data_IF_634009794663
#
_entry.id   IF_634009794663
#
_cell.length_a   1.000
_cell.length_b   1.000
_cell.length_c   1.000
_cell.angle_alpha   90.00
_cell.angle_beta   90.00
_cell.angle_gamma   90.00
#
_symmetry.space_group_name_H-M   'P 1'
#
loop_
_entity.id
_entity.type
_entity.pdbx_description
1 polymer ?
#
# COMPACT_ATOMS: atom_id res chain seq x y z
N UNK A 1 10.91 25.01 -38.38
CA UNK A 1 11.77 24.61 -37.22
C UNK A 1 10.77 24.64 -36.34
N UNK A 2 10.36 23.62 -35.82
CA UNK A 2 9.21 23.54 -34.61
C UNK A 2 10.21 23.32 -33.73
N UNK A 3 10.08 24.39 -32.10
CA UNK A 3 10.44 24.38 -30.76
C UNK A 3 8.87 23.79 -30.02
N UNK A 4 9.13 22.55 -29.25
CA UNK A 4 8.30 22.05 -29.07
C UNK A 4 8.36 22.49 -26.99
N UNK A 5 7.55 23.00 -26.77
CA UNK A 5 7.70 23.51 -25.11
C UNK A 5 7.58 21.88 -24.72
N UNK A 6 8.56 22.36 -23.40
CA UNK A 6 8.58 21.31 -22.07
C UNK A 6 7.35 21.65 -21.04
N UNK A 7 6.89 21.36 -21.14
CA UNK A 7 5.53 21.60 -20.17
C UNK A 7 6.13 21.14 -18.85
N UNK A 8 6.55 21.30 -18.30
CA UNK A 8 6.76 20.96 -16.68
C UNK A 8 6.05 20.80 -15.76
N UNK A 9 5.56 20.11 -15.54
CA UNK A 9 4.12 20.03 -14.73
C UNK A 9 4.52 19.52 -13.44
N UNK A 10 4.35 21.02 -12.73
CA UNK A 10 4.42 21.55 -11.11
C UNK A 10 2.91 20.53 -10.56
N UNK A 11 3.58 19.31 -10.07
CA UNK A 11 3.32 18.77 -9.11
C UNK A 11 2.74 19.92 -7.42
N UNK A 12 1.68 19.87 -7.17
CA UNK A 12 0.81 20.53 -6.05
C UNK A 12 1.70 20.27 -4.84
N UNK A 13 2.71 21.27 -4.54
CA UNK A 13 3.30 21.53 -3.08
C UNK A 13 2.40 22.06 -1.93
N UNK A 14 1.23 22.48 -2.27
CA UNK A 14 0.11 23.00 -1.33
C UNK A 14 -0.39 21.85 -0.60
N UNK A 15 -0.73 20.77 -1.01
CA UNK A 15 -1.76 19.71 -0.25
C UNK A 15 -0.68 19.13 0.72
N UNK A 16 0.37 18.56 0.22
CA UNK A 16 1.58 18.37 1.24
C UNK A 16 1.99 18.94 2.36
N UNK A 17 2.09 20.01 2.24
CA UNK A 17 1.97 20.77 3.65
C UNK A 17 1.37 20.51 5.11
N UNK A 18 -0.11 20.13 4.37
CA UNK A 18 -0.74 20.56 5.08
C UNK A 18 -1.22 18.83 6.12
N UNK A 19 -0.90 17.79 5.08
CA UNK A 19 -0.90 16.36 5.37
C UNK A 19 0.28 16.54 6.69
N UNK A 20 1.52 17.07 6.51
CA UNK A 20 2.55 16.87 7.85
C UNK A 20 1.43 17.56 9.60
N UNK A 21 0.82 18.39 9.21
CA UNK A 21 0.48 18.89 10.23
C UNK A 21 -1.06 18.56 11.39
N UNK A 22 -1.59 17.29 10.59
CA UNK A 22 -2.57 16.38 10.53
C UNK A 22 -1.81 15.02 11.20
N UNK A 23 -1.28 15.00 12.09
CA UNK A 23 -0.51 13.56 12.57
C UNK A 23 -2.08 13.31 13.66
N UNK A 24 -2.84 12.80 13.73
CA UNK A 24 -3.79 11.71 14.13
C UNK A 24 -3.03 10.82 13.98
N UNK A 25 -3.28 9.89 15.74
CA UNK A 25 -2.83 9.06 16.10
C UNK A 25 -3.87 8.23 15.18
N UNK A 26 -3.35 7.02 13.96
CA UNK A 26 -4.44 6.62 12.98
C UNK A 26 -4.94 5.36 13.89
N UNK A 27 -6.29 5.19 14.44
CA UNK A 27 -6.67 3.97 15.11
C UNK A 27 -7.12 2.65 14.17
N UNK A 28 -6.94 1.53 14.34
CA UNK A 28 -7.27 0.37 13.99
C UNK A 28 -8.88 0.43 13.56
N UNK A 29 -9.52 1.05 14.46
CA UNK A 29 -11.17 1.01 14.73
C UNK A 29 -11.79 2.66 13.65
N UNK A 30 -10.64 3.13 13.21
CA UNK A 30 -11.41 4.10 12.35
C UNK A 30 -11.69 3.55 10.70
N UNK A 31 -10.08 2.75 10.69
CA UNK A 31 -10.23 1.98 9.17
C UNK A 31 -11.44 0.89 9.11
N UNK A 32 -11.43 0.33 10.66
CA UNK A 32 -12.77 -0.56 10.56
C UNK A 32 -14.04 -0.04 10.28
N UNK A 33 -14.13 1.29 10.78
CA UNK A 33 -15.19 2.04 10.70
C UNK A 33 -15.64 2.43 8.87
N UNK A 34 -14.38 2.88 8.36
CA UNK A 34 -14.56 3.06 6.80
C UNK A 34 -14.88 2.07 6.07
N UNK A 35 -14.58 0.69 6.23
CA UNK A 35 -14.69 -0.64 5.01
C UNK A 35 -16.00 -0.75 5.88
N UNK A 36 -16.75 -1.01 7.14
CA UNK A 36 -17.95 -1.16 7.33
C UNK A 36 -19.40 -0.75 6.73
N UNK A 37 -18.61 1.02 6.52
CA UNK A 37 -19.52 1.76 5.95
C UNK A 37 -19.63 2.00 4.18
N UNK A 38 -18.60 1.73 3.66
CA UNK A 38 -18.06 1.60 2.47
C UNK A 38 -17.70 0.87 1.51
N UNK A 39 -17.56 -0.15 2.39
CA UNK A 39 -17.29 -1.47 1.81
C UNK A 39 -19.07 -2.57 1.60
N UNK A 40 -18.20 -3.55 0.54
CA UNK A 40 -19.85 -4.59 0.25
C UNK A 40 -18.99 -5.89 0.90
N UNK A 41 -19.83 -6.91 0.42
CA UNK A 41 -19.77 -8.63 1.63
C UNK A 41 -18.57 -8.53 0.17
N UNK A 42 -18.44 -8.39 -1.06
CA UNK A 42 -17.50 -8.96 -2.17
C UNK A 42 -16.08 -8.18 -1.98
N UNK A 43 -16.09 -7.07 -1.39
CA UNK A 43 -14.67 -6.05 -1.78
C UNK A 43 -13.47 -6.87 -1.14
N UNK A 44 -13.66 -7.57 -0.24
CA UNK A 44 -12.52 -8.27 0.46
C UNK A 44 -12.61 -9.72 0.56
N UNK A 45 -11.62 -10.27 0.27
CA UNK A 45 -11.08 -12.08 0.81
C UNK A 45 -11.92 -12.81 1.54
N UNK A 46 -11.96 -11.31 2.72
CA UNK A 46 -12.41 -12.26 4.11
C UNK A 46 -10.88 -12.91 5.23
N UNK A 47 -11.20 -13.76 5.91
CA UNK A 47 -10.54 -14.20 6.48
C UNK A 47 -9.26 -14.96 6.22
N UNK A 48 -7.66 -14.92 6.58
CA UNK A 48 -6.85 -15.71 5.43
C UNK A 48 -5.63 -16.38 6.65
N UNK A 49 -5.67 -17.28 6.63
CA UNK A 49 -4.66 -17.87 7.79
C UNK A 49 -3.39 -17.80 7.84
N UNK A 50 -2.65 -17.78 8.86
CA UNK A 50 -1.39 -17.53 9.53
C UNK A 50 -0.04 -18.21 8.46
N UNK A 51 -0.48 -19.07 7.69
CA UNK A 51 0.21 -19.77 7.00
C UNK A 51 0.44 -19.08 5.46
N UNK A 52 -0.64 -18.29 5.02
CA UNK A 52 -0.46 -17.43 3.75
C UNK A 52 0.77 -16.12 3.94
N UNK A 53 0.30 -15.66 5.27
CA UNK A 53 1.57 -14.71 5.40
C UNK A 53 2.79 -15.03 5.63
N UNK A 54 3.32 -16.42 6.28
CA UNK A 54 4.73 -16.71 6.67
C UNK A 54 5.12 -17.54 5.19
N UNK A 55 4.26 -18.12 4.27
CA UNK A 55 4.76 -18.28 3.13
C UNK A 55 5.71 -16.46 1.92
N UNK A 56 4.24 -15.71 2.02
CA UNK A 56 4.66 -14.40 1.85
C UNK A 56 6.52 -14.21 2.34
N UNK A 57 6.72 -14.07 3.11
CA UNK A 57 7.99 -13.88 4.75
C UNK A 57 8.82 -14.41 3.85
N UNK A 58 8.89 -15.59 3.91
CA UNK A 58 9.85 -16.83 3.06
C UNK A 58 10.11 -16.52 1.76
N UNK A 59 9.13 -16.96 0.91
CA UNK A 59 9.07 -16.47 -0.30
C UNK A 59 9.67 -15.15 -0.93
N UNK A 60 9.48 -13.86 -0.18
CA UNK A 60 10.19 -12.84 -0.55
C UNK A 60 11.84 -12.85 0.46
N UNK A 61 11.67 -13.27 1.32
CA UNK A 61 12.80 -13.22 2.25
C UNK A 61 13.20 -11.81 2.90
N UNK A 62 11.56 -12.06 3.92
CA UNK A 62 10.94 -10.53 4.70
C UNK A 62 10.99 -10.57 5.62
N UNK A 63 10.60 -9.50 6.97
CA UNK A 63 9.48 -9.86 7.86
C UNK A 63 8.45 -8.64 7.22
N UNK A 64 7.31 -8.96 7.35
CA UNK A 64 6.15 -8.06 6.97
C UNK A 64 5.64 -7.86 8.43
N UNK A 65 5.29 -6.05 8.48
CA UNK A 65 4.93 -5.09 9.52
C UNK A 65 3.41 -5.86 10.53
N UNK A 66 3.38 -5.39 11.36
CA UNK A 66 2.21 -6.28 12.05
C UNK A 66 0.83 -5.33 11.79
N UNK A 67 0.89 -4.54 10.98
CA UNK A 67 -0.39 -3.59 10.32
C UNK A 67 -0.53 -4.60 9.78
N UNK A 68 0.14 -4.47 8.72
CA UNK A 68 -0.42 -5.70 6.85
C UNK A 68 -0.23 -6.80 7.42
N UNK A 69 0.02 -7.30 8.36
CA UNK A 69 0.12 -8.84 8.80
C UNK A 69 -1.69 -9.01 9.56
N UNK A 70 -1.94 -7.94 10.02
CA UNK A 70 -3.41 -7.57 10.47
C UNK A 70 -4.48 -7.56 9.54
N UNK A 71 -4.25 -6.78 8.21
CA UNK A 71 -4.96 -6.46 7.29
C UNK A 71 -4.87 -8.03 6.41
N UNK A 72 -3.84 -8.74 5.86
CA UNK A 72 -4.05 -9.99 5.69
C UNK A 72 -5.20 -10.78 6.61
N UNK A 73 -5.17 -11.15 7.65
CA UNK A 73 -5.80 -11.86 8.64
C UNK A 73 -6.49 -11.60 8.84
N UNK A 74 -7.66 -10.07 8.52
CA UNK A 74 -8.81 -9.66 8.95
C UNK A 74 -9.63 -9.88 7.44
N UNK A 75 -8.67 -8.95 6.60
CA UNK A 75 -9.52 -8.71 5.23
C UNK A 75 -8.94 -9.67 3.81
N UNK A 76 -7.98 -10.24 3.50
CA UNK A 76 -6.94 -10.78 2.95
C UNK A 76 -6.36 -9.82 1.78
N UNK A 77 -7.28 -9.56 0.74
CA UNK A 77 -7.39 -8.71 -0.31
C UNK A 77 -8.30 -7.96 -0.48
N UNK A 78 -8.39 -6.80 -1.20
CA UNK A 78 -9.37 -6.11 -1.62
C UNK A 78 -9.57 -4.37 -0.88
N UNK A 79 -10.26 -3.92 -1.11
CA UNK A 79 -10.74 -2.10 -0.79
C UNK A 79 -11.67 -1.23 -1.04
N UNK A 80 -11.97 -0.15 -0.71
CA UNK A 80 -13.05 0.29 -0.78
C UNK A 80 -13.04 1.56 -2.18
N UNK A 81 -14.03 2.68 -2.13
CA UNK A 81 -13.91 3.44 -2.96
C UNK A 81 -12.67 3.54 -4.34
N UNK A 82 -13.15 2.00 -4.62
CA UNK A 82 -12.22 1.81 -6.19
C UNK A 82 -10.29 2.04 -5.79
N UNK A 83 -10.15 1.93 -4.58
CA UNK A 83 -8.89 1.21 -3.75
C UNK A 83 -8.72 0.07 -3.50
N UNK A 84 -7.85 -0.60 -4.22
CA UNK A 84 -7.73 -2.16 -4.36
C UNK A 84 -6.23 -2.04 -3.64
N UNK A 85 -6.11 -3.07 -2.09
CA UNK A 85 -4.85 -3.50 -1.60
C UNK A 85 -4.61 -4.63 -1.70
N UNK A 86 -3.63 -5.01 -2.68
CA UNK A 86 -2.90 -6.38 -2.77
C UNK A 86 -2.72 -7.37 -1.15
N UNK A 87 -2.73 -8.39 -1.13
CA UNK A 87 -2.79 -9.40 -0.05
C UNK A 87 -3.12 -10.68 -0.59
N UNK A 88 -3.92 -11.01 0.05
CA UNK A 88 -3.92 -12.83 -0.02
C UNK A 88 -5.79 -12.67 -0.65
N UNK A 89 -6.06 -13.74 -1.78
CA UNK A 89 -7.38 -13.68 -2.22
C UNK A 89 -7.91 -15.25 -1.48
N UNK A 90 -9.40 -14.90 -1.26
CA UNK A 90 -10.00 -16.19 -0.50
C UNK A 90 -9.85 -18.00 -1.10
N UNK A 91 -9.15 -17.73 -2.44
CA UNK A 91 -8.97 -19.13 -3.48
C UNK A 91 -6.89 -19.00 -3.10
N UNK A 92 -6.67 -18.71 -1.88
CA UNK A 92 -5.11 -18.60 -1.23
C UNK A 92 -4.17 -17.80 -2.46
N UNK A 93 -4.62 -17.38 -3.06
CA UNK A 93 -3.74 -17.25 -4.33
C UNK A 93 -2.73 -15.23 -3.45
N UNK A 94 -1.67 -15.14 -3.30
CA UNK A 94 -1.36 -14.52 -2.93
C UNK A 94 -0.90 -13.15 -4.29
N UNK A 95 -1.61 -12.10 -4.12
CA UNK A 95 -1.76 -11.39 -4.96
C UNK A 95 -0.06 -10.15 -5.03
N UNK A 96 0.16 -9.83 -3.61
CA UNK A 96 1.46 -8.91 -3.24
C UNK A 96 2.59 -9.56 -3.30
N UNK A 97 2.18 -11.28 -3.27
CA UNK A 97 3.73 -11.86 -3.09
C UNK A 97 3.82 -11.62 -5.18
N UNK A 98 2.80 -12.04 -6.12
CA UNK A 98 2.61 -12.63 -7.02
C UNK A 98 3.06 -11.25 -7.85
N UNK A 99 2.71 -9.67 -7.82
CA UNK A 99 3.10 -8.63 -8.18
C UNK A 99 4.65 -8.18 -7.29
N UNK A 100 4.79 -8.76 -6.47
CA UNK A 100 6.11 -8.18 -6.11
C UNK A 100 7.11 -8.97 -6.91
N UNK A 101 7.00 -10.04 -6.74
CA UNK A 101 7.98 -10.78 -7.46
C UNK A 101 7.75 -10.63 -9.29
N UNK A 102 6.76 -9.90 -9.75
CA UNK A 102 7.05 -9.22 -10.89
C UNK A 102 7.99 -8.39 -11.43
N UNK A 103 7.67 -7.33 -10.38
CA UNK A 103 8.45 -6.12 -10.35
C UNK A 103 9.77 -6.17 -9.76
N UNK A 104 9.91 -7.31 -9.46
CA UNK A 104 11.77 -7.24 -8.91
C UNK A 104 11.91 -7.22 -10.47
N UNK A 105 11.36 -8.09 -11.57
CA UNK A 105 12.02 -8.34 -12.74
C UNK A 105 12.56 -6.64 -13.49
N UNK A 106 11.67 -5.70 -12.81
CA UNK A 106 11.71 -4.52 -13.33
C UNK A 106 12.85 -3.57 -12.18
N UNK A 107 13.33 -4.15 -11.52
CA UNK A 107 14.64 -3.30 -10.56
C UNK A 107 13.65 -3.05 -9.04
N UNK A 108 12.48 -3.47 -8.99
CA UNK A 108 11.97 -3.81 -7.44
C UNK A 108 12.84 -3.80 -6.52
N UNK A 109 13.52 -3.27 -5.45
CA UNK A 109 14.26 -3.37 -4.01
C UNK A 109 14.04 -4.44 -3.44
N UNK A 110 15.01 -5.68 -2.91
CA UNK A 110 14.98 -6.81 -2.21
C UNK A 110 13.77 -6.71 -1.06
N UNK A 111 14.14 -5.62 -0.64
CA UNK A 111 13.04 -5.32 0.80
C UNK A 111 12.01 -4.63 0.55
N UNK A 112 11.78 -4.45 -0.76
CA UNK A 112 10.26 -3.35 -1.01
C UNK A 112 8.85 -4.67 -1.23
N UNK A 113 7.63 -4.59 -0.60
CA UNK A 113 6.61 -5.44 -0.62
C UNK A 113 5.46 -4.61 -1.50
N UNK A 114 4.73 -5.01 -2.87
CA UNK A 114 3.98 -4.20 -2.98
C UNK A 114 2.80 -4.42 -2.91
N UNK A 115 1.98 -3.19 -1.94
CA UNK A 115 0.68 -3.34 -1.35
C UNK A 115 -0.04 -2.87 -1.98
N UNK A 116 -0.09 -2.08 -3.34
CA UNK A 116 -1.09 -1.24 -4.43
C UNK A 116 -0.38 -0.77 -5.87
N UNK A 117 -1.08 -1.44 -6.83
CA UNK A 117 -0.47 -0.62 -7.94
C UNK A 117 -1.55 0.17 -8.77
N UNK A 118 -0.72 1.51 -8.81
CA UNK A 118 -1.60 2.95 -9.15
C UNK A 118 -1.33 2.89 -10.58
N UNK A 119 -1.26 1.97 -11.40
CA UNK A 119 -0.76 2.57 -12.88
C UNK A 119 0.44 2.91 -12.92
N UNK A 120 0.61 4.41 -12.26
CA UNK A 120 1.58 5.06 -12.44
C UNK A 120 2.65 4.77 -11.85
N UNK A 121 2.41 4.27 -10.44
CA UNK A 121 3.97 3.94 -9.43
C UNK A 121 3.20 3.06 -8.58
N UNK A 122 3.55 1.88 -8.14
CA UNK A 122 3.54 0.98 -6.61
C UNK A 122 3.98 1.82 -5.25
N UNK A 123 2.62 1.16 -4.37
CA UNK A 123 2.71 1.40 -3.25
C UNK A 123 3.89 -0.15 -2.53
N UNK A 124 4.68 0.35 -1.90
CA UNK A 124 5.48 -0.64 -1.24
C UNK A 124 5.54 -0.23 0.06
N UNK A 125 5.34 -1.31 1.11
CA UNK A 125 6.22 -1.41 2.43
C UNK A 125 7.58 -1.45 1.83
N UNK A 126 8.34 -0.37 2.64
CA UNK A 126 10.51 -0.61 2.66
C UNK A 126 10.40 -1.61 3.86
N UNK A 127 10.60 -3.59 3.81
CA UNK A 127 10.95 -3.52 5.42
C UNK A 127 12.16 -3.41 5.50
N UNK A 128 12.99 -2.71 5.02
CA UNK A 128 14.52 -2.29 5.47
C UNK A 128 14.80 -1.47 6.25
N UNK A 129 13.05 -0.70 6.26
CA UNK A 129 13.37 0.09 7.52
C UNK A 129 12.42 0.11 8.74
N UNK A 130 12.36 -1.45 9.53
CA UNK A 130 11.67 -1.81 10.15
C UNK A 130 11.67 -0.84 11.43
N UNK A 131 11.06 -0.74 12.27
CA UNK A 131 11.13 0.27 13.67
C UNK A 131 9.80 -0.03 14.32
N UNK A 132 9.66 -0.76 15.57
CA UNK A 132 9.01 -1.56 16.28
C UNK A 132 7.74 -2.21 15.62
N UNK A 133 8.21 -2.97 14.44
CA UNK A 133 7.79 -3.96 14.03
C UNK A 133 6.40 -3.59 13.24
N UNK A 134 6.74 -2.18 12.76
CA UNK A 134 6.41 -1.44 11.91
C UNK A 134 7.13 -1.07 10.84
N UNK A 135 7.11 -0.61 9.40
CA UNK A 135 7.61 -0.12 8.49
C UNK A 135 6.77 0.69 7.52
N UNK A 136 7.63 2.16 7.19
CA UNK A 136 7.04 2.89 6.06
C UNK A 136 6.92 2.59 4.60
N UNK A 137 5.55 3.26 3.68
CA UNK A 137 5.09 2.92 3.11
C UNK A 137 5.73 4.07 1.89
N UNK A 138 6.29 3.62 0.54
CA UNK A 138 6.72 4.42 0.10
C UNK A 138 6.52 4.06 -1.44
N UNK A 139 6.85 5.01 -2.47
CA UNK A 139 5.97 4.85 -4.19
C UNK A 139 7.22 4.32 -4.31
N UNK A 140 7.04 3.57 -5.12
CA UNK A 140 8.24 3.16 -6.42
C UNK A 140 7.35 2.99 -7.70
N UNK A 141 8.89 4.10 -8.49
CA UNK A 141 8.82 3.72 -10.17
C UNK A 141 9.80 2.83 -10.76
N UNK A 142 9.80 2.43 -11.85
CA UNK A 142 10.87 1.63 -13.12
C UNK A 142 11.62 2.89 -13.52
N UNK A 143 11.67 4.20 -13.21
CA UNK A 143 12.31 5.54 -14.22
C UNK A 143 13.04 6.09 -13.05
N UNK A 144 13.51 5.83 -11.94
CA UNK A 144 14.50 6.36 -11.31
C UNK A 144 14.37 6.62 -9.90
N UNK A 145 13.55 6.50 -8.99
CA UNK A 145 13.86 6.78 -7.59
C UNK A 145 14.04 5.75 -6.20
N UNK A 146 14.66 5.90 -5.82
CA UNK A 146 14.48 5.09 -4.09
C UNK A 146 13.36 5.21 -3.50
N UNK A 147 12.85 4.38 -3.44
CA UNK A 147 11.03 5.07 -3.00
C UNK A 147 10.88 5.97 -2.29
N UNK A 148 10.09 6.62 -2.25
CA UNK A 148 9.91 8.04 -1.29
C UNK A 148 8.75 7.89 -0.66
N UNK A 149 9.21 7.83 0.76
CA UNK A 149 8.13 7.62 2.05
C UNK A 149 7.29 8.56 1.99
N UNK A 150 5.88 7.95 1.51
CA UNK A 150 4.80 8.87 1.41
C UNK A 150 4.17 8.52 2.72
N UNK A 151 3.97 7.51 3.59
CA UNK A 151 3.48 7.20 5.28
C UNK A 151 4.47 6.63 6.30
N UNK A 152 3.97 6.80 7.20
CA UNK A 152 5.49 6.36 7.74
C UNK A 152 5.21 4.79 8.45
N UNK A 153 3.83 4.20 8.12
CA UNK A 153 3.24 2.16 8.51
C UNK A 153 2.36 2.29 7.60
N UNK A 154 1.81 0.96 7.48
CA UNK A 154 0.92 0.69 6.71
C UNK A 154 -0.88 1.26 7.50
N UNK A 155 -0.97 1.68 8.65
CA UNK A 155 -2.33 2.15 8.51
C UNK A 155 -2.71 3.13 8.08
N UNK A 156 -1.28 4.28 8.66
CA UNK A 156 -1.42 5.48 7.82
C UNK A 156 -1.74 5.51 6.49
N UNK A 157 -1.26 4.62 5.99
CA UNK A 157 -1.60 4.66 4.44
C UNK A 157 -3.18 3.90 3.98
N UNK A 158 -3.42 3.35 4.84
CA UNK A 158 -5.04 2.45 4.73
C UNK A 158 -5.87 3.45 5.26
N UNK A 159 -5.54 3.78 6.23
CA UNK A 159 -6.72 5.35 6.33
C UNK A 159 -6.72 6.39 5.37
N UNK A 160 -5.45 7.09 4.97
CA UNK A 160 -5.39 8.23 4.28
C UNK A 160 -6.22 7.90 2.43
N UNK A 161 -5.51 6.56 2.13
CA UNK A 161 -6.03 6.26 1.05
C UNK A 161 -7.43 6.09 1.08
N UNK A 162 -8.13 5.03 1.88
CA UNK A 162 -9.61 5.13 1.78
C UNK A 162 -10.25 6.37 1.99
N UNK A 163 -9.86 7.42 3.38
CA UNK A 163 -10.74 8.39 3.44
C UNK A 163 -10.32 9.41 2.29
N UNK A 164 -9.23 9.56 1.46
CA UNK A 164 -9.07 10.08 0.16
C UNK A 164 -10.13 9.28 -0.79
N UNK A 165 -10.24 8.43 -1.43
CA UNK A 165 -10.70 7.97 -2.56
C UNK A 165 -12.31 8.32 -2.15
N UNK A 166 -12.96 8.19 -0.38
CA UNK A 166 -14.22 8.41 0.09
C UNK A 166 -14.58 9.67 -0.32
N UNK A 167 -13.61 10.46 -0.04
CA UNK A 167 -14.00 12.21 -0.15
C UNK A 167 -14.20 12.46 -1.46
N UNK A 168 -13.93 11.70 -2.63
CA UNK A 168 -13.47 11.78 -4.31
C UNK A 168 -14.84 11.12 -4.51
N UNK A 169 -15.85 10.39 -4.13
CA UNK A 169 -16.94 9.69 -4.42
C UNK A 169 -17.86 10.63 -4.92
#
# INVERSE_FOLDING_TARGET
>A
MLEVAIQTSKRTTGKRSDRLKRRRIVSKKEIIKLIAKYGEEDDFSGNISYEHIQQIEVKLNVILPDSYKWFIKTFGHGGVAGIEVLGVTSKGVSTTLKTTLNYRRYGLPPAFVVIENVDEWLYCLDTSRMNNKECPVVDWDCFGNVGKEEFSNFYEFLLERFAEAIENL
#
